data_IF_464532060619
#
_entry.id   IF_464532060619
#
_cell.length_a   1.000
_cell.length_b   1.000
_cell.length_c   1.000
_cell.angle_alpha   90.00
_cell.angle_beta   90.00
_cell.angle_gamma   90.00
#
_symmetry.space_group_name_H-M   'P 1'
#
loop_
_entity.id
_entity.type
_entity.pdbx_description
1 polymer ?
#
# COMPACT_ATOMS: atom_id res chain seq x y z
N UNK A 1 17.19 4.07 11.41
CA UNK A 1 17.46 5.04 10.03
C UNK A 1 16.19 4.78 9.89
N UNK A 2 15.51 6.07 10.48
CA UNK A 2 13.74 6.37 10.18
C UNK A 2 14.03 6.92 8.75
N UNK A 3 12.85 6.78 7.83
CA UNK A 3 12.83 7.89 6.63
C UNK A 3 12.07 8.92 7.15
N UNK A 4 12.54 10.07 7.40
CA UNK A 4 11.57 11.12 7.62
C UNK A 4 10.92 11.92 6.10
N UNK A 5 9.89 11.74 6.45
CA UNK A 5 8.81 12.60 4.81
C UNK A 5 9.12 14.03 4.92
N UNK A 6 10.34 14.49 4.42
CA UNK A 6 10.50 15.59 4.48
C UNK A 6 9.08 16.26 3.35
N UNK A 7 8.79 17.70 3.70
CA UNK A 7 7.75 18.33 2.37
C UNK A 7 8.38 18.45 1.45
N UNK A 8 9.64 18.60 0.90
CA UNK A 8 10.57 19.47 -0.35
C UNK A 8 11.02 18.42 -1.24
N UNK A 9 10.69 17.00 -1.23
CA UNK A 9 10.90 16.31 -1.81
C UNK A 9 9.56 15.50 -2.86
N UNK A 10 8.51 16.32 -3.53
CA UNK A 10 7.26 15.69 -3.60
C UNK A 10 7.24 15.39 -5.51
N UNK A 11 7.78 15.75 -5.54
CA UNK A 11 8.01 15.96 -7.60
C UNK A 11 9.32 14.47 -7.80
N UNK A 12 10.13 14.59 -7.28
CA UNK A 12 11.21 13.70 -8.01
C UNK A 12 10.62 12.50 -7.24
N UNK A 13 9.69 11.58 -6.18
CA UNK A 13 9.37 10.71 -6.37
C UNK A 13 8.10 10.66 -6.96
N UNK A 14 7.24 11.52 -7.76
CA UNK A 14 6.25 11.08 -8.48
C UNK A 14 6.69 11.05 -9.73
N UNK A 15 7.98 11.43 -10.20
CA UNK A 15 8.53 10.99 -11.60
C UNK A 15 8.79 9.74 -11.25
N UNK A 16 9.23 9.39 -10.06
CA UNK A 16 9.83 7.60 -9.63
C UNK A 16 9.03 6.66 -9.77
N UNK A 17 7.37 7.04 -9.15
CA UNK A 17 6.52 6.31 -8.66
C UNK A 17 5.15 6.59 -9.38
N UNK A 18 5.08 7.64 -10.28
CA UNK A 18 4.09 8.24 -10.49
C UNK A 18 3.59 7.47 -11.76
N UNK A 19 2.01 7.09 -10.97
CA UNK A 19 1.64 5.75 -11.75
C UNK A 19 -0.20 5.91 -12.48
N UNK A 20 -0.29 6.17 -13.13
CA UNK A 20 -1.74 6.46 -14.00
C UNK A 20 -2.80 5.11 -13.82
N UNK A 21 -1.73 4.22 -13.76
CA UNK A 21 -2.66 2.96 -13.74
C UNK A 21 -1.80 2.32 -12.13
N UNK A 22 -2.56 2.23 -11.39
CA UNK A 22 -1.88 1.25 -10.27
C UNK A 22 -1.40 -0.08 -10.54
N UNK A 23 -2.18 -0.72 -11.13
CA UNK A 23 -1.83 -2.07 -11.18
C UNK A 23 -0.64 -2.46 -12.23
N UNK A 24 -0.46 -1.96 -13.73
CA UNK A 24 0.78 -2.28 -14.25
C UNK A 24 2.12 -1.58 -13.22
N UNK A 25 1.97 -0.76 -12.84
CA UNK A 25 2.55 0.08 -11.60
C UNK A 25 3.02 -1.12 -10.41
N UNK A 26 2.29 -1.57 -9.94
CA UNK A 26 3.19 -2.61 -9.02
C UNK A 26 3.51 -3.66 -9.51
N UNK A 27 3.27 -4.33 -10.73
CA UNK A 27 4.22 -5.23 -11.30
C UNK A 27 5.46 -4.60 -12.18
N UNK A 28 5.90 -3.01 -11.74
CA UNK A 28 6.73 -2.65 -12.34
C UNK A 28 7.73 -2.16 -11.02
N UNK A 29 6.93 -2.64 -10.01
CA UNK A 29 7.39 -3.00 -8.83
C UNK A 29 8.13 -3.96 -7.99
N UNK A 30 7.32 -5.28 -8.67
CA UNK A 30 7.87 -6.61 -8.69
C UNK A 30 6.80 -6.77 -7.67
N UNK A 31 5.67 -6.39 -7.75
CA UNK A 31 4.09 -7.34 -7.08
C UNK A 31 3.23 -7.15 -8.00
N UNK A 32 2.27 -8.67 -8.31
CA UNK A 32 1.11 -8.48 -9.01
C UNK A 32 -0.30 -8.38 -8.24
N UNK A 33 -1.18 -7.72 -9.30
CA UNK A 33 -2.37 -7.38 -8.64
C UNK A 33 -3.14 -8.61 -9.03
N UNK A 34 -4.37 -8.68 -8.33
CA UNK A 34 -4.93 -9.66 -8.94
C UNK A 34 -6.32 -9.67 -8.05
N UNK A 35 -7.38 -9.70 -8.90
CA UNK A 35 -8.78 -9.85 -8.49
C UNK A 35 -9.39 -11.05 -8.08
N UNK A 36 -9.72 -11.02 -6.86
CA UNK A 36 -10.58 -12.40 -6.18
C UNK A 36 -11.61 -11.93 -5.15
N UNK A 37 -12.76 -12.62 -5.02
CA UNK A 37 -13.66 -12.49 -3.73
C UNK A 37 -12.97 -12.56 -2.69
N UNK A 38 -12.72 -11.52 -1.65
CA UNK A 38 -12.18 -11.57 -0.66
C UNK A 38 -13.19 -11.31 0.63
N UNK A 39 -14.89 -11.87 -0.14
CA UNK A 39 -15.62 -11.65 0.87
C UNK A 39 -16.15 -10.33 1.48
N UNK A 40 -17.24 -10.40 2.67
CA UNK A 40 -17.66 -9.34 3.09
C UNK A 40 -16.44 -8.38 4.16
N UNK A 41 -15.87 -8.50 4.71
CA UNK A 41 -15.00 -8.08 5.63
C UNK A 41 -13.34 -7.23 5.08
N UNK A 42 -13.03 -8.55 4.21
CA UNK A 42 -11.95 -8.08 3.99
C UNK A 42 -11.52 -7.43 2.63
N UNK A 43 -11.08 -6.34 2.06
CA UNK A 43 -11.59 -5.73 0.53
C UNK A 43 -10.13 -5.72 -0.14
N UNK A 44 -8.66 -5.79 0.74
CA UNK A 44 -7.82 -6.25 0.48
C UNK A 44 -7.05 -7.05 0.98
N UNK A 45 -6.15 -8.17 0.70
CA UNK A 45 -4.69 -8.75 1.37
C UNK A 45 -3.77 -8.62 0.14
N UNK A 46 -2.34 -8.14 1.33
CA UNK A 46 -0.86 -8.84 0.94
C UNK A 46 -0.41 -9.71 0.78
N UNK A 47 -0.03 -10.40 0.24
CA UNK A 47 0.75 -11.89 0.24
C UNK A 47 2.12 -11.57 -0.18
N UNK A 48 3.01 -11.09 1.31
CA UNK A 48 3.76 -10.98 1.12
C UNK A 48 5.27 -11.86 0.29
N UNK A 49 5.32 -13.49 0.59
CA UNK A 49 5.68 -14.34 0.01
C UNK A 49 5.82 -14.60 -1.71
N UNK A 50 3.99 -14.67 -1.92
CA UNK A 50 3.91 -14.25 -3.12
C UNK A 50 3.82 -13.10 -4.01
N UNK A 51 4.22 -12.34 -2.76
CA UNK A 51 4.33 -10.70 -3.80
C UNK A 51 3.09 -10.28 -4.46
N UNK A 52 1.84 -10.93 -3.77
CA UNK A 52 0.41 -10.84 -4.72
C UNK A 52 -0.22 -10.05 -3.95
N UNK A 53 -0.92 -9.09 -4.15
CA UNK A 53 -2.14 -7.82 -3.98
C UNK A 53 -3.13 -8.52 -4.29
N UNK A 54 -3.89 -8.51 -3.57
CA UNK A 54 -5.50 -9.31 -3.92
C UNK A 54 -6.45 -8.43 -3.30
N UNK A 55 -7.20 -7.67 -4.30
CA UNK A 55 -8.37 -6.72 -4.78
C UNK A 55 -9.40 -7.37 -4.99
N UNK A 56 -10.90 -7.38 -3.58
CA UNK A 56 -12.45 -7.62 -4.17
C UNK A 56 -12.63 -6.81 -5.43
N UNK A 57 -12.82 -7.56 -6.36
CA UNK A 57 -13.58 -7.18 -8.23
C UNK A 57 -14.72 -6.31 -7.81
N UNK A 58 -15.57 -6.19 -6.79
CA UNK A 58 -16.78 -5.43 -6.35
C UNK A 58 -16.38 -3.91 -6.09
N UNK A 59 -15.37 -3.78 -5.71
CA UNK A 59 -14.92 -2.35 -5.54
C UNK A 59 -15.12 -1.07 -6.40
N UNK A 60 -15.53 0.05 -5.41
CA UNK A 60 -15.49 0.98 -6.95
C UNK A 60 -14.16 1.52 -7.48
N UNK A 61 -13.77 1.79 -8.54
CA UNK A 61 -12.56 2.22 -8.89
C UNK A 61 -11.59 3.39 -8.37
N UNK A 62 -11.98 3.88 -7.72
CA UNK A 62 -11.38 4.89 -6.63
C UNK A 62 -10.54 4.00 -5.72
N UNK A 63 -11.64 3.29 -4.74
CA UNK A 63 -11.43 2.33 -3.61
C UNK A 63 -10.42 1.36 -4.16
N UNK A 64 -10.56 0.74 -5.66
CA UNK A 64 -9.88 -0.28 -5.79
C UNK A 64 -8.21 0.36 -5.90
N UNK A 65 -8.32 1.55 -6.61
CA UNK A 65 -6.77 2.07 -6.94
C UNK A 65 -6.17 2.26 -5.47
N UNK A 66 -7.25 2.94 -4.65
CA UNK A 66 -6.63 3.47 -3.32
C UNK A 66 -6.01 1.67 -2.85
N UNK A 67 -6.79 0.89 -2.40
CA UNK A 67 -6.37 -0.42 -2.23
C UNK A 67 -5.03 -1.18 -2.64
N UNK A 68 -5.01 -1.10 -4.11
CA UNK A 68 -3.75 -0.76 -4.40
C UNK A 68 -2.07 -0.28 -4.40
N UNK A 69 -2.64 0.97 -4.31
CA UNK A 69 -1.61 2.37 -4.05
C UNK A 69 -1.27 1.75 -2.43
N UNK A 70 -2.42 1.19 -1.44
CA UNK A 70 -1.71 0.81 -0.15
C UNK A 70 -0.78 -0.40 -0.31
N UNK A 71 -1.18 -1.59 -1.01
CA UNK A 71 -1.02 -2.58 -1.14
C UNK A 71 0.80 -2.40 -1.44
N UNK A 72 0.96 -1.88 -3.13
CA UNK A 72 2.45 -1.55 -3.35
C UNK A 72 2.94 -1.17 -1.94
N UNK A 73 2.44 -0.03 -1.46
CA UNK A 73 3.62 0.48 -0.15
C UNK A 73 4.14 -0.65 1.20
N UNK A 74 2.47 -1.72 1.43
CA UNK A 74 3.61 -2.80 1.89
C UNK A 74 4.45 -3.41 1.26
N UNK A 75 4.32 -3.97 -0.03
CA UNK A 75 5.66 -4.80 -0.89
C UNK A 75 6.47 -3.74 -0.69
N UNK A 76 6.52 -2.71 -0.82
CA UNK A 76 8.18 -1.70 -1.07
C UNK A 76 8.59 -1.22 0.45
N UNK A 77 8.15 -1.01 1.32
CA UNK A 77 8.58 -0.67 2.71
C UNK A 77 8.60 -1.70 4.18
N UNK A 78 7.60 -2.49 3.83
CA UNK A 78 7.08 -3.47 4.47
C UNK A 78 7.20 -4.98 4.84
N UNK A 79 7.99 -5.36 3.65
CA UNK A 79 7.91 -6.69 3.02
C UNK A 79 9.20 -7.48 3.94
N UNK A 80 9.47 -6.93 4.64
CA UNK A 80 10.74 -7.52 5.55
C UNK A 80 10.19 -7.98 6.71
N UNK A 81 8.97 -7.37 7.39
CA UNK A 81 8.47 -7.33 8.25
C UNK A 81 7.48 -8.78 8.61
N UNK A 82 8.21 -9.24 10.04
CA UNK A 82 7.64 -10.90 9.93
C UNK A 82 6.27 -10.43 11.29
N UNK A 83 5.74 -9.79 11.14
CA UNK A 83 4.57 -9.17 11.56
C UNK A 83 3.45 -10.28 10.91
N UNK A 84 3.10 -10.99 11.54
CA UNK A 84 1.73 -11.61 11.24
C UNK A 84 0.28 -11.06 11.37
N UNK A 85 -0.23 -9.95 10.34
CA UNK A 85 -1.56 -9.04 10.37
C UNK A 85 -2.50 -9.59 10.81
N UNK A 86 -2.31 -10.58 11.53
CA UNK A 86 -3.84 -11.90 12.07
C UNK A 86 -3.84 -11.85 13.57
N UNK A 87 -2.62 -11.19 14.31
CA UNK A 87 -2.67 -11.33 15.79
C UNK A 87 -4.34 -10.70 16.76
N UNK A 88 -5.13 -11.34 16.74
CA UNK A 88 -6.45 -11.05 17.49
C UNK A 88 -5.78 -9.95 18.93
N UNK A 89 -4.89 -10.01 19.56
CA UNK A 89 -4.39 -9.16 20.64
C UNK A 89 -2.96 -9.27 20.74
N UNK A 90 -2.05 -8.02 19.69
CA UNK A 90 -0.72 -8.02 19.94
C UNK A 90 -0.64 -7.17 21.25
N UNK A 91 0.56 -7.26 21.66
CA UNK A 91 1.03 -6.42 22.64
C UNK A 91 1.12 -5.07 22.27
N UNK A 92 1.12 -4.07 23.47
CA UNK A 92 0.91 -2.29 23.47
C UNK A 92 2.23 -1.95 21.79
N UNK A 93 3.33 -3.00 21.95
CA UNK A 93 4.13 -2.31 21.02
C UNK A 93 4.18 -2.65 20.03
N UNK A 94 3.75 -3.79 19.65
CA UNK A 94 3.28 -4.37 18.36
C UNK A 94 2.29 -3.99 17.53
N UNK A 95 0.89 -3.40 18.59
CA UNK A 95 0.10 -2.69 18.10
C UNK A 95 0.46 -1.20 17.46
N UNK A 96 1.33 -0.30 17.94
CA UNK A 96 2.30 0.61 17.85
C UNK A 96 2.63 0.34 16.43
N UNK A 97 3.61 -0.55 16.47
CA UNK A 97 4.46 -0.21 14.96
C UNK A 97 3.27 -1.30 13.62
N UNK A 98 2.02 -1.84 14.35
CA UNK A 98 1.19 -1.67 12.72
C UNK A 98 0.56 -0.68 12.50
N UNK A 99 0.19 0.44 13.68
CA UNK A 99 -0.11 1.41 13.12
C UNK A 99 0.52 2.21 12.49
N UNK A 100 1.76 2.24 12.99
CA UNK A 100 2.87 3.23 11.58
C UNK A 100 3.02 2.22 10.52
N UNK A 101 3.15 1.19 10.28
CA UNK A 101 2.99 0.59 9.09
C UNK A 101 2.43 0.72 8.33
N UNK A 102 0.69 1.06 8.85
CA UNK A 102 -0.54 1.38 8.13
C UNK A 102 -0.28 2.64 7.95
N UNK A 103 0.00 3.47 8.87
CA UNK A 103 0.02 4.65 8.26
C UNK A 103 0.99 5.20 7.76
N UNK A 104 1.82 4.45 7.53
CA UNK A 104 3.10 5.05 6.64
C UNK A 104 2.04 4.31 4.76
N UNK A 105 1.76 3.01 4.75
CA UNK A 105 1.22 3.24 3.54
C UNK A 105 -0.04 3.94 3.26
N UNK A 106 -1.01 4.30 3.80
CA UNK A 106 -1.68 5.12 3.97
C UNK A 106 -1.31 6.77 3.24
N UNK A 107 -0.55 7.48 3.88
CA UNK A 107 0.45 8.33 3.37
C UNK A 107 0.98 8.36 2.11
N UNK A 108 1.44 7.17 1.89
CA UNK A 108 2.28 6.84 0.59
C UNK A 108 0.93 6.43 -0.93
N UNK A 109 0.04 6.19 0.07
CA UNK A 109 -1.10 6.02 -1.22
C UNK A 109 -1.68 7.09 -1.65
N UNK A 110 -1.95 8.13 -0.74
CA UNK A 110 -2.66 9.42 -1.16
C UNK A 110 -1.63 10.15 -1.63
N UNK A 111 -0.32 9.67 -1.52
CA UNK A 111 0.61 10.47 -2.38
C UNK A 111 0.78 10.24 -3.79
N UNK A 112 0.81 8.85 -3.76
CA UNK A 112 0.26 8.58 -4.98
C UNK A 112 -0.97 8.44 -6.04
N UNK A 113 -2.08 8.53 -5.40
CA UNK A 113 -3.11 9.14 -6.56
C UNK A 113 -3.44 10.46 -6.28
N UNK A 114 -3.18 11.20 -5.34
CA UNK A 114 -3.50 12.66 -5.09
C UNK A 114 -2.65 13.23 -6.37
N UNK A 115 -3.05 14.01 -7.50
CA UNK A 115 -2.34 14.67 -8.34
C UNK A 115 -1.64 16.14 -7.14
N UNK A 116 -0.09 15.98 -7.91
CA UNK A 116 -0.14 17.98 -7.12
C UNK A 116 -0.64 18.99 -7.87
N UNK A 117 -1.60 19.96 -7.17
CA UNK A 117 -2.61 20.68 -8.03
C UNK A 117 -1.42 21.74 -8.89
N UNK A 118 -1.34 21.17 -10.13
CA UNK A 118 -0.56 22.29 -10.69
C UNK A 118 -1.20 23.76 -10.52
N UNK A 119 -0.42 24.56 -10.03
CA UNK A 119 -0.53 26.11 -9.96
C UNK A 119 0.21 26.60 -10.67
#
# INVERSE_FOLDING_TARGET
>A
MGFSFQRNSKTAKRKKYGIDEPDLSASKLGAEVFEYPLGRIIKEAYFKDLRAIVIDPDLHSYKKRHLIAHGIAHHLFHRKIKANYFLDNPDFLISQRIREIEREAEVFAAYLLIPEKKS
#
